data_IF_688028440406
#
_entry.id   IF_688028440406
#
_cell.length_a   1.000
_cell.length_b   1.000
_cell.length_c   1.000
_cell.angle_alpha   90.00
_cell.angle_beta   90.00
_cell.angle_gamma   90.00
#
_symmetry.space_group_name_H-M   'P 1'
#
loop_
_entity.id
_entity.type
_entity.pdbx_description
1 polymer ?
#
# COMPACT_ATOMS: atom_id res chain seq x y z
N UNK A 1 -10.19 -20.73 -1.62
CA UNK A 1 -11.55 -21.22 -0.85
C UNK A 1 -12.09 -20.10 0.08
N UNK A 2 -11.08 -19.19 0.43
CA UNK A 2 -11.15 -18.39 1.76
C UNK A 2 -11.95 -16.73 0.96
N UNK A 3 -10.81 -16.70 -0.45
CA UNK A 3 -11.19 -15.53 -1.14
C UNK A 3 -12.51 -15.21 -1.11
N UNK A 4 -13.06 -16.37 -1.74
CA UNK A 4 -15.15 -16.68 -1.86
C UNK A 4 -15.61 -16.08 -1.02
N UNK A 5 -15.48 -16.18 0.30
CA UNK A 5 -15.91 -15.52 2.11
C UNK A 5 -16.27 -14.10 1.86
N UNK A 6 -14.83 -13.24 1.25
CA UNK A 6 -14.59 -12.01 1.64
C UNK A 6 -15.33 -11.34 0.52
N UNK A 7 -15.68 -12.06 -1.00
CA UNK A 7 -16.45 -11.54 -2.15
C UNK A 7 -17.75 -11.27 -1.30
N UNK A 8 -18.59 -12.57 -0.53
CA UNK A 8 -19.81 -11.75 0.07
C UNK A 8 -20.41 -10.69 1.17
N UNK A 9 -19.18 -10.48 1.62
CA UNK A 9 -18.65 -9.20 2.37
C UNK A 9 -18.79 -8.08 2.46
N UNK A 10 -19.43 -7.44 1.35
CA UNK A 10 -18.86 -5.90 0.88
C UNK A 10 -17.83 -5.07 1.43
N UNK A 11 -16.79 -5.72 2.19
CA UNK A 11 -16.12 -4.85 3.11
C UNK A 11 -14.69 -5.46 2.15
N UNK A 12 -14.36 -5.29 1.50
CA UNK A 12 -13.61 -6.36 0.13
C UNK A 12 -12.99 -5.24 -0.95
N UNK A 13 -13.29 -4.36 -0.75
CA UNK A 13 -12.75 -3.03 -1.35
C UNK A 13 -11.35 -2.34 -1.63
N UNK A 14 -10.73 -2.78 -0.24
CA UNK A 14 -9.42 -2.48 -0.24
C UNK A 14 -8.79 -3.92 -0.48
N UNK A 15 -8.93 -4.58 -0.78
CA UNK A 15 -8.26 -5.97 -1.38
C UNK A 15 -8.58 -6.11 -2.88
N UNK A 16 -9.36 -5.64 -3.03
CA UNK A 16 -9.73 -5.39 -5.07
C UNK A 16 -9.16 -4.30 -5.14
N UNK A 17 -8.71 -3.29 -4.43
CA UNK A 17 -8.05 -2.15 -4.95
C UNK A 17 -6.60 -2.20 -5.01
N UNK A 18 -6.23 -2.90 -3.91
CA UNK A 18 -4.78 -3.00 -4.02
C UNK A 18 -4.72 -4.18 -5.17
N UNK A 19 -5.35 -5.44 -5.77
CA UNK A 19 -5.23 -6.29 -6.56
C UNK A 19 -5.12 -5.72 -7.71
N UNK A 20 -5.91 -4.82 -8.24
CA UNK A 20 -6.38 -3.79 -9.30
C UNK A 20 -5.30 -2.95 -9.64
N UNK A 21 -4.90 -2.12 -8.98
CA UNK A 21 -3.92 -1.31 -8.68
C UNK A 21 -2.24 -1.96 -8.82
N UNK A 22 -2.13 -2.85 -8.18
CA UNK A 22 -0.61 -4.21 -8.66
C UNK A 22 -0.96 -4.50 -10.56
N UNK A 23 -1.96 -4.75 -10.71
CA UNK A 23 -2.10 -5.74 -12.13
C UNK A 23 -1.74 -4.46 -13.34
N UNK A 24 -1.84 -3.23 -12.60
CA UNK A 24 -0.86 -2.17 -13.90
C UNK A 24 0.25 -1.73 -13.52
N UNK A 25 0.68 -1.85 -12.26
CA UNK A 25 1.78 -1.35 -11.96
C UNK A 25 3.24 -2.30 -12.18
N UNK A 26 4.68 -2.10 -12.46
CA UNK A 26 5.57 -2.25 -12.90
C UNK A 26 6.88 -2.93 -11.96
N UNK A 27 5.87 -3.89 -11.16
CA UNK A 27 6.20 -4.85 -10.11
C UNK A 27 6.18 -6.11 -10.23
N UNK A 28 6.96 -7.38 -9.53
CA UNK A 28 7.09 -8.68 -9.92
C UNK A 28 6.16 -8.82 -8.76
N UNK A 29 4.89 -9.44 -8.98
CA UNK A 29 3.77 -9.71 -7.61
C UNK A 29 4.01 -11.38 -7.23
N UNK A 30 4.41 -11.61 -6.05
CA UNK A 30 3.86 -12.88 -5.94
C UNK A 30 3.03 -13.03 -4.71
N UNK A 31 2.48 -14.32 -4.82
CA UNK A 31 1.24 -14.03 -3.78
C UNK A 31 2.21 -15.36 -2.41
N UNK A 32 2.00 -15.24 -1.59
CA UNK A 32 2.32 -15.92 -0.48
C UNK A 32 1.51 -16.29 0.76
N UNK A 33 1.47 -17.53 1.26
CA UNK A 33 0.37 -17.61 2.46
C UNK A 33 1.50 -17.70 3.56
N UNK A 34 0.93 -17.60 4.90
CA UNK A 34 1.37 -17.59 6.20
C UNK A 34 1.60 -19.25 6.47
N UNK A 35 1.12 -20.42 5.88
CA UNK A 35 1.53 -21.46 6.11
C UNK A 35 3.16 -21.45 4.98
N UNK A 36 2.74 -21.42 3.80
CA UNK A 36 4.50 -20.79 3.32
C UNK A 36 5.70 -20.21 3.94
N UNK A 37 5.14 -18.81 4.66
CA UNK A 37 6.05 -17.88 5.49
C UNK A 37 6.58 -18.70 6.69
N UNK A 38 5.34 -19.81 7.36
CA UNK A 38 5.99 -20.97 8.37
C UNK A 38 7.12 -21.92 8.31
N UNK A 39 6.56 -22.55 6.79
CA UNK A 39 7.23 -23.86 6.60
C UNK A 39 9.08 -22.96 6.01
N UNK A 40 8.94 -22.39 5.15
CA UNK A 40 9.99 -21.05 4.61
C UNK A 40 10.22 -19.99 4.58
N UNK A 41 10.48 -19.81 5.96
CA UNK A 41 10.81 -18.06 6.07
C UNK A 41 11.46 -17.46 5.45
N UNK A 42 12.59 -17.87 4.60
CA UNK A 42 13.44 -17.58 3.65
C UNK A 42 12.87 -17.25 2.73
N UNK A 43 11.63 -17.52 2.66
CA UNK A 43 10.65 -16.16 1.00
C UNK A 43 10.82 -15.22 0.92
N UNK A 44 11.32 -14.78 2.73
CA UNK A 44 11.14 -12.77 2.82
C UNK A 44 12.36 -12.46 1.85
N UNK A 45 13.49 -13.18 1.97
CA UNK A 45 14.61 -12.70 1.14
C UNK A 45 14.74 -12.29 0.01
N UNK A 46 13.58 -12.86 -1.14
CA UNK A 46 13.35 -12.53 -2.22
C UNK A 46 12.28 -11.11 -2.68
N UNK A 47 11.90 -10.86 -1.43
CA UNK A 47 10.84 -9.83 -1.38
C UNK A 47 11.19 -8.57 -0.88
N UNK A 48 10.77 -7.51 -1.53
CA UNK A 48 11.31 -6.29 -1.65
C UNK A 48 10.05 -5.70 -0.09
N UNK A 49 8.89 -5.73 -0.34
CA UNK A 49 7.54 -5.11 -0.08
C UNK A 49 6.96 -6.01 0.22
N UNK A 50 6.57 -6.61 1.88
CA UNK A 50 5.49 -6.82 1.83
C UNK A 50 4.02 -6.39 1.90
N UNK A 51 3.26 -6.84 1.34
CA UNK A 51 1.92 -6.07 1.19
C UNK A 51 0.82 -6.84 2.33
N UNK A 52 -0.21 -6.61 3.38
CA UNK A 52 -1.46 -7.37 3.68
C UNK A 52 -2.11 -6.87 4.06
N UNK A 53 -3.45 -7.00 3.29
CA UNK A 53 -4.57 -5.80 2.64
C UNK A 53 -5.78 -6.96 3.71
N UNK A 54 -6.89 -6.13 3.96
CA UNK A 54 -8.23 -6.47 4.36
C UNK A 54 -8.61 -6.13 6.05
N UNK A 55 -9.71 -6.60 5.97
CA UNK A 55 -10.69 -6.32 7.48
C UNK A 55 -10.16 -7.67 8.34
N UNK A 56 -10.14 -7.17 9.58
CA UNK A 56 -9.68 -8.31 10.81
C UNK A 56 -10.32 -10.16 10.73
N UNK A 57 -9.37 -10.84 11.16
CA UNK A 57 -9.98 -11.97 10.93
C UNK A 57 -10.53 -12.45 9.43
N UNK A 58 -10.02 -11.64 8.75
CA UNK A 58 -10.76 -12.56 7.41
C UNK A 58 -8.99 -13.63 6.91
N UNK A 59 -8.91 -14.04 5.96
CA UNK A 59 -8.42 -14.88 5.35
C UNK A 59 -7.32 -14.21 4.65
N UNK A 60 -7.41 -12.59 4.21
CA UNK A 60 -6.63 -12.01 3.37
C UNK A 60 -5.42 -11.12 4.28
N UNK A 61 -6.17 -11.36 6.13
CA UNK A 61 -5.04 -10.50 7.08
C UNK A 61 -4.49 -11.42 7.51
N UNK A 62 -5.01 -12.62 7.90
CA UNK A 62 -4.29 -13.70 8.67
C UNK A 62 -4.84 -14.24 10.11
N UNK A 63 -5.80 -13.15 10.21
CA UNK A 63 -6.37 -13.52 11.84
C UNK A 63 -5.72 -13.85 12.75
N UNK A 64 -5.91 -15.14 13.66
CA UNK A 64 -5.34 -15.36 14.49
C UNK A 64 -3.41 -15.79 14.24
N UNK A 65 -3.21 -15.82 12.88
CA UNK A 65 -1.75 -16.41 12.46
C UNK A 65 -0.85 -14.95 13.31
N UNK A 66 -1.05 -14.25 13.13
CA UNK A 66 -0.67 -12.74 14.07
C UNK A 66 -0.20 -13.18 15.40
N UNK A 67 -0.64 -14.20 15.71
CA UNK A 67 -0.48 -14.77 17.23
C UNK A 67 0.61 -16.11 17.65
N UNK A 68 0.69 -16.58 16.42
CA UNK A 68 1.82 -17.40 15.76
C UNK A 68 3.32 -16.45 15.94
N UNK A 69 4.03 -16.82 17.58
CA UNK A 69 5.54 -15.99 17.26
C UNK A 69 6.21 -15.92 16.68
N UNK A 70 5.84 -17.23 15.80
CA UNK A 70 7.43 -17.67 14.52
C UNK A 70 6.91 -16.67 14.23
N UNK A 71 5.78 -16.34 13.27
CA UNK A 71 5.19 -15.91 11.99
C UNK A 71 5.51 -14.14 12.33
N UNK A 72 4.81 -13.76 12.96
CA UNK A 72 5.16 -12.46 14.03
C UNK A 72 6.45 -12.09 13.89
N UNK A 73 7.21 -12.70 14.53
CA UNK A 73 9.17 -12.57 14.62
C UNK A 73 9.46 -12.46 13.25
N UNK A 74 9.43 -13.66 12.55
CA UNK A 74 9.64 -13.60 10.79
C UNK A 74 9.44 -12.16 10.54
N UNK A 75 8.32 -11.32 10.04
CA UNK A 75 8.25 -10.21 9.38
C UNK A 75 8.66 -9.31 10.37
N UNK A 76 8.22 -9.24 11.72
CA UNK A 76 9.20 -8.27 12.26
C UNK A 76 10.46 -8.38 11.73
N UNK A 77 11.21 -9.25 12.21
CA UNK A 77 12.91 -9.42 11.55
C UNK A 77 13.04 -8.89 10.39
N UNK A 78 12.10 -9.14 9.18
CA UNK A 78 11.94 -9.05 8.07
C UNK A 78 11.99 -7.30 7.62
N UNK A 79 11.08 -6.64 8.24
CA UNK A 79 11.12 -5.25 8.41
C UNK A 79 12.54 -4.41 9.31
N UNK A 80 12.82 -5.24 10.45
CA UNK A 80 13.83 -4.49 10.97
C UNK A 80 15.30 -4.83 10.47
N UNK A 81 15.49 -5.87 9.63
CA UNK A 81 16.25 -5.52 8.51
C UNK A 81 16.18 -5.06 7.33
N UNK A 82 15.79 -4.71 6.69
CA UNK A 82 15.42 -3.50 5.38
C UNK A 82 14.25 -3.64 4.71
N UNK A 83 13.56 -4.53 5.31
CA UNK A 83 12.28 -5.11 4.38
C UNK A 83 11.18 -3.65 3.94
N UNK A 84 10.43 -4.10 3.60
CA UNK A 84 9.43 -3.22 3.60
C UNK A 84 8.07 -3.76 3.92
N UNK A 85 7.35 -3.10 4.67
CA UNK A 85 5.68 -3.55 4.89
C UNK A 85 4.71 -2.30 4.49
N UNK A 86 3.74 -2.91 3.68
CA UNK A 86 2.49 -1.73 3.76
C UNK A 86 0.91 -2.70 4.06
N UNK A 87 0.51 -1.94 5.17
CA UNK A 87 -0.94 -2.57 5.52
C UNK A 87 -2.10 -1.81 5.04
N UNK A 88 -3.11 -2.64 5.20
CA UNK A 88 -4.10 -1.60 4.18
C UNK A 88 -5.28 -2.19 5.24
N UNK A 89 -6.06 -1.51 5.30
CA UNK A 89 -7.48 -1.66 6.50
C UNK A 89 -7.00 -2.07 7.90
N UNK A 90 -7.13 -3.48 8.14
CA UNK A 90 -7.04 -3.87 9.42
C UNK A 90 -5.23 -5.53 9.42
N UNK A 91 -4.71 -4.55 8.45
CA UNK A 91 -3.43 -5.59 8.11
C UNK A 91 -3.17 -6.81 9.31
N UNK A 92 -3.27 -6.60 10.50
CA UNK A 92 -2.27 -7.44 11.28
C UNK A 92 -3.32 -8.00 12.95
N UNK A 93 -4.45 -7.74 12.25
CA UNK A 93 -5.29 -7.44 13.50
C UNK A 93 -6.39 -9.15 13.97
N UNK A 94 -5.86 -9.00 15.25
CA UNK A 94 -6.26 -10.13 15.93
C UNK A 94 -6.26 -9.89 17.77
N UNK A 95 -7.72 -9.89 18.31
CA UNK A 95 -7.28 -9.30 19.56
C UNK A 95 -6.71 -10.12 20.46
N UNK A 96 -6.26 -10.33 20.91
CA UNK A 96 -5.02 -10.85 22.10
C UNK A 96 -4.00 -10.00 22.96
N UNK A 97 -3.89 -10.59 23.87
CA UNK A 97 -3.00 -10.23 24.92
C UNK A 97 -3.17 -8.00 25.32
N UNK A 98 -4.56 -7.84 24.74
CA UNK A 98 -4.78 -6.47 24.95
C UNK A 98 -4.46 -5.57 23.60
N UNK A 99 -3.74 -6.31 22.55
CA UNK A 99 -3.51 -5.52 21.44
C UNK A 99 -4.63 -5.68 20.58
N UNK A 100 -4.78 -5.21 19.38
CA UNK A 100 -5.57 -5.24 18.02
C UNK A 100 -4.56 -5.48 17.12
N UNK A 101 -3.69 -4.37 16.81
CA UNK A 101 -2.35 -4.68 15.43
C UNK A 101 -1.32 -5.79 16.51
N UNK A 102 -1.28 -6.49 16.30
CA UNK A 102 -0.44 -7.74 16.52
C UNK A 102 1.30 -7.00 16.11
N UNK A 103 1.13 -6.24 14.91
CA UNK A 103 2.49 -5.57 14.49
C UNK A 103 2.32 -3.92 14.84
N UNK A 104 1.45 -3.56 15.98
CA UNK A 104 1.49 -2.04 16.06
C UNK A 104 2.88 -1.21 16.10
N UNK A 105 3.61 -1.77 16.69
CA UNK A 105 5.44 -0.96 16.56
C UNK A 105 5.67 -0.94 15.22
N UNK A 106 5.12 -1.90 14.60
CA UNK A 106 5.83 -1.93 12.93
C UNK A 106 5.25 -0.84 12.36
N UNK A 107 3.80 -1.22 12.36
CA UNK A 107 3.27 -0.12 11.11
C UNK A 107 3.10 1.47 11.58
N UNK A 108 3.28 1.27 13.17
CA UNK A 108 3.85 2.87 13.65
C UNK A 108 2.01 3.33 14.49
N UNK A 109 1.07 2.80 13.99
CA UNK A 109 -0.70 2.56 14.53
C UNK A 109 -0.90 1.77 15.72
N UNK A 110 -2.03 2.00 16.21
CA UNK A 110 -2.81 0.92 16.95
C UNK A 110 -4.50 1.05 17.00
N UNK A 111 -5.14 0.06 17.09
CA UNK A 111 -6.96 0.62 16.92
C UNK A 111 -7.13 0.87 18.17
N UNK A 112 -8.21 1.33 18.89
CA UNK A 112 -8.94 1.52 19.73
C UNK A 112 -10.25 0.75 20.30
N UNK A 113 -10.28 -0.18 20.47
CA UNK A 113 -11.39 -1.00 20.42
C UNK A 113 -12.24 -0.63 21.84
N UNK A 114 -14.05 -0.71 21.33
CA UNK A 114 -14.91 -0.17 22.22
C UNK A 114 -15.31 1.32 22.81
N UNK A 115 -14.13 2.27 22.24
CA UNK A 115 -14.48 3.11 22.88
C UNK A 115 -14.17 4.73 21.49
N UNK A 116 -14.77 5.93 21.83
CA UNK A 116 -14.07 6.94 21.36
C UNK A 116 -12.75 7.38 21.82
N UNK A 117 -11.44 7.76 20.64
CA UNK A 117 -10.36 7.98 20.82
C UNK A 117 -10.06 8.80 22.01
N UNK A 118 -9.19 8.57 23.01
CA UNK A 118 -8.58 9.66 24.22
C UNK A 118 -7.96 10.40 23.93
N UNK A 119 -7.71 11.45 24.71
CA UNK A 119 -7.34 12.69 24.28
C UNK A 119 -6.05 12.71 24.54
N UNK A 120 -4.71 11.82 24.95
CA UNK A 120 -3.69 11.21 24.96
C UNK A 120 -3.47 10.38 23.34
N UNK A 121 -4.42 10.05 22.73
CA UNK A 121 -3.79 9.35 21.51
C UNK A 121 -4.22 10.10 20.23
N UNK A 122 -3.89 11.38 19.82
CA UNK A 122 -3.58 11.80 18.80
C UNK A 122 -2.49 12.69 18.33
N UNK A 123 -2.27 12.30 17.00
CA UNK A 123 -1.26 13.58 16.68
C UNK A 123 -1.91 14.43 15.92
N UNK A 124 -1.34 15.80 16.01
CA UNK A 124 -2.03 16.78 15.05
C UNK A 124 -1.27 17.10 13.62
N UNK A 125 0.06 16.92 13.91
CA UNK A 125 0.63 16.96 12.95
C UNK A 125 0.71 16.20 11.33
N UNK A 126 0.28 17.15 10.65
CA UNK A 126 0.18 15.91 9.23
C UNK A 126 1.19 16.40 8.28
N UNK A 127 2.24 15.67 8.08
CA UNK A 127 3.29 15.66 7.20
C UNK A 127 3.24 15.45 5.82
N UNK A 128 3.93 16.14 4.73
CA UNK A 128 4.36 16.28 3.56
C UNK A 128 5.63 15.23 3.52
N UNK A 129 5.36 14.29 2.05
CA UNK A 129 5.58 12.90 2.25
C UNK A 129 5.76 12.51 0.90
N UNK A 130 6.81 11.44 0.28
CA UNK A 130 7.10 11.33 -1.04
C UNK A 130 5.86 10.22 -1.40
N UNK A 131 5.23 9.84 -0.72
CA UNK A 131 3.94 9.23 -1.11
C UNK A 131 2.98 9.93 -1.65
N UNK A 132 2.98 11.54 -1.08
CA UNK A 132 1.80 11.85 -1.19
C UNK A 132 2.08 13.23 -2.24
N UNK A 133 2.90 13.29 -2.81
CA UNK A 133 3.63 14.18 -3.69
C UNK A 133 2.39 14.71 -4.54
N UNK A 134 2.26 13.56 -5.28
CA UNK A 134 1.34 13.56 -6.33
C UNK A 134 -0.52 13.42 -6.22
N UNK A 135 -0.74 13.98 -4.88
CA UNK A 135 -2.05 13.71 -4.50
C UNK A 135 -2.54 15.24 -4.55
N UNK A 136 -3.33 15.26 -5.77
CA UNK A 136 -4.17 16.24 -6.26
C UNK A 136 -5.68 16.13 -5.35
N UNK A 137 -5.75 16.86 -4.02
CA UNK A 137 -7.29 16.76 -3.46
C UNK A 137 -6.85 15.73 -2.06
N UNK A 138 -8.27 15.37 -1.79
CA UNK A 138 -8.67 14.28 -0.85
C UNK A 138 -7.96 13.44 -1.41
N UNK A 139 -7.43 12.37 -1.01
CA UNK A 139 -7.30 10.81 -1.02
C UNK A 139 -8.91 10.28 -0.40
N UNK A 140 -9.23 9.21 -1.46
CA UNK A 140 -10.23 8.54 -0.92
C UNK A 140 -9.37 7.20 -0.42
N UNK A 141 -10.05 7.23 0.71
CA UNK A 141 -9.64 6.04 1.95
C UNK A 141 -11.33 4.58 2.16
N UNK A 142 -12.63 4.96 1.47
CA UNK A 142 -13.66 4.73 1.25
C UNK A 142 -14.25 4.97 2.13
N UNK A 143 -14.58 3.80 3.20
CA UNK A 143 -15.11 3.60 4.40
C UNK A 143 -13.92 4.20 5.31
N UNK A 144 -13.17 3.67 5.18
CA UNK A 144 -11.42 3.91 6.09
C UNK A 144 -11.74 3.20 7.51
N UNK A 145 -11.13 2.95 8.13
CA UNK A 145 -11.02 1.78 9.82
C UNK A 145 -11.37 3.32 10.22
N UNK A 146 -11.72 2.96 11.82
CA UNK A 146 -11.97 4.16 12.87
C UNK A 146 -11.40 3.96 13.71
N UNK A 147 -11.41 4.69 14.73
CA UNK A 147 -10.35 5.07 16.16
C UNK A 147 -8.79 4.02 15.87
N UNK A 148 -8.01 4.91 14.50
CA UNK A 148 -7.15 4.44 14.33
C UNK A 148 -6.27 5.74 15.42
N UNK A 149 -4.79 5.33 15.68
CA UNK A 149 -4.42 6.36 16.21
C UNK A 149 -2.50 5.86 16.00
N UNK A 150 -2.01 7.08 16.45
CA UNK A 150 -0.52 6.73 15.42
C UNK A 150 0.05 6.06 17.47
N UNK A 151 1.30 5.90 17.02
CA UNK A 151 2.08 5.89 18.31
C UNK A 151 3.53 6.91 17.92
N UNK A 152 4.45 6.51 18.89
CA UNK A 152 5.29 7.53 19.12
C UNK A 152 5.99 6.99 17.95
N UNK A 153 6.79 7.80 17.52
CA UNK A 153 7.99 7.88 16.36
C UNK A 153 7.19 7.81 14.89
N UNK A 154 6.09 7.77 14.57
CA UNK A 154 5.39 7.43 13.77
C UNK A 154 4.76 9.08 12.63
N UNK A 155 5.27 8.87 11.50
CA UNK A 155 4.54 10.32 10.82
C UNK A 155 3.19 10.17 10.34
N UNK A 156 1.68 10.95 10.38
CA UNK A 156 0.92 10.58 10.05
C UNK A 156 1.15 11.86 8.69
N UNK A 157 0.45 11.39 7.59
CA UNK A 157 0.25 11.85 6.35
C UNK A 157 -1.26 12.17 5.78
N UNK A 158 -2.27 11.57 6.53
CA UNK A 158 -3.70 11.95 6.21
C UNK A 158 -4.14 11.34 7.89
N UNK A 159 -5.48 12.05 8.23
CA UNK A 159 -5.77 11.68 9.22
C UNK A 159 -7.38 12.65 9.39
N UNK A 160 -8.49 11.72 9.47
CA UNK A 160 -10.13 12.22 9.00
C UNK A 160 -10.85 12.96 10.95
N UNK A 161 -11.67 13.71 10.34
CA UNK A 161 -11.93 14.45 11.76
C UNK A 161 -11.58 15.47 11.70
N UNK A 162 -13.04 16.34 11.91
CA UNK A 162 -12.93 18.07 12.33
C UNK A 162 -12.48 18.20 13.52
N UNK A 163 -12.22 17.52 14.59
CA UNK A 163 -11.95 17.70 15.68
C UNK A 163 -10.55 17.24 15.93
N UNK A 164 -9.49 17.86 16.04
CA UNK A 164 -7.92 17.66 16.03
C UNK A 164 -7.46 16.96 17.25
N UNK A 165 -8.31 16.64 17.94
CA UNK A 165 -7.80 16.09 19.19
C UNK A 165 -8.71 14.02 19.40
N UNK A 166 -9.03 14.16 17.68
CA UNK A 166 -10.17 13.01 17.92
C UNK A 166 -9.94 12.29 16.70
N UNK A 167 -8.98 12.81 15.60
CA UNK A 167 -8.87 12.43 14.09
C UNK A 167 -8.18 10.92 13.86
N UNK A 168 -8.60 10.14 13.20
CA UNK A 168 -8.63 8.96 12.80
C UNK A 168 -7.21 9.18 11.64
N UNK A 169 -6.51 8.19 11.86
CA UNK A 169 -5.18 8.28 11.51
C UNK A 169 -5.55 7.26 10.22
N UNK A 170 -5.13 8.12 8.75
CA UNK A 170 -6.14 7.21 7.48
C UNK A 170 -4.55 6.62 6.61
N UNK A 171 -3.66 7.89 6.76
CA UNK A 171 -2.47 7.09 6.29
C UNK A 171 -1.13 7.73 7.19
N UNK A 172 -0.18 6.47 7.58
CA UNK A 172 0.90 6.85 8.20
C UNK A 172 2.12 5.96 7.73
N UNK A 173 3.24 6.62 8.20
CA UNK A 173 4.48 6.12 7.99
C UNK A 173 5.06 5.95 9.05
N UNK A 174 6.02 4.85 9.11
CA UNK A 174 6.67 4.32 10.28
C UNK A 174 7.96 3.73 10.01
N UNK A 175 9.44 3.98 10.80
CA UNK A 175 10.52 2.76 10.26
C UNK A 175 10.70 1.87 11.80
N UNK A 176 11.23 1.35 11.41
CA UNK A 176 11.18 0.14 12.47
C UNK A 176 12.62 -0.98 12.38
N UNK A 177 13.77 -0.97 12.57
CA UNK A 177 14.98 -0.94 12.30
C UNK A 177 15.78 -0.29 11.25
N UNK A 178 16.22 -1.23 10.44
CA UNK A 178 16.47 -0.49 9.28
C UNK A 178 15.35 -0.61 7.75
N UNK A 179 14.21 -0.88 8.17
CA UNK A 179 13.21 -0.93 7.73
C UNK A 179 11.96 0.16 7.30
N UNK A 180 10.83 0.23 6.53
CA UNK A 180 10.04 1.19 6.60
C UNK A 180 8.74 0.45 6.56
N UNK A 181 7.73 1.07 6.89
CA UNK A 181 6.30 0.67 7.14
C UNK A 181 5.29 1.14 6.56
N UNK A 182 4.25 1.09 5.85
CA UNK A 182 3.18 2.09 5.23
C UNK A 182 1.90 1.48 5.88
N UNK A 183 1.04 2.45 6.78
CA UNK A 183 -0.36 1.98 6.88
C UNK A 183 -1.52 2.61 6.27
N UNK A 184 -2.26 2.20 5.86
CA UNK A 184 -3.85 2.82 5.00
C UNK A 184 -4.90 2.28 5.59
N UNK A 185 -5.80 3.37 5.80
CA UNK A 185 -7.01 2.69 6.45
C UNK A 185 -8.11 1.96 5.99
N UNK A 186 -7.65 2.42 4.26
CA UNK A 186 -8.83 1.27 3.64
C UNK A 186 -8.47 2.16 2.32
N UNK A 187 -8.41 1.88 1.24
CA UNK A 187 -7.65 1.71 -0.62
C UNK A 187 -8.38 0.87 -1.54
N UNK A 188 -9.85 1.84 -1.80
CA UNK A 188 -10.76 1.42 -2.61
C UNK A 188 -9.93 1.68 -4.11
N UNK A 189 -10.41 1.17 -5.11
CA UNK A 189 -9.44 1.38 -6.90
C UNK A 189 -10.12 2.92 -7.53
N UNK A 190 -9.04 3.70 -7.45
CA UNK A 190 -8.98 4.66 -8.45
C UNK A 190 -7.69 4.59 -8.78
N UNK A 191 -7.76 5.40 -10.00
CA UNK A 191 -6.43 5.83 -10.41
C UNK A 191 -5.36 6.76 -9.21
N UNK A 192 -5.92 7.26 -9.28
CA UNK A 192 -4.62 8.34 -7.79
C UNK A 192 -4.69 7.63 -6.81
N UNK A 193 -5.29 6.52 -6.33
CA UNK A 193 -4.98 5.33 -5.46
C UNK A 193 -3.76 3.92 -5.70
N UNK A 194 -4.05 3.63 -6.82
CA UNK A 194 -2.81 3.56 -7.95
C UNK A 194 -1.65 4.26 -7.82
N UNK A 195 -1.79 4.81 -8.04
CA UNK A 195 -0.27 5.93 -7.61
C UNK A 195 0.16 6.30 -6.70
N UNK A 196 -0.57 6.45 -5.36
CA UNK A 196 -0.80 6.47 -3.71
C UNK A 196 0.23 5.10 -4.01
N UNK A 197 -0.40 4.08 -4.10
CA UNK A 197 0.20 2.54 -3.57
C UNK A 197 1.36 2.38 -4.22
N UNK A 198 1.52 2.67 -5.46
CA UNK A 198 2.89 2.74 -6.52
C UNK A 198 3.94 3.30 -5.67
N UNK A 199 4.07 4.62 -5.12
CA UNK A 199 4.74 5.35 -4.36
C UNK A 199 5.12 4.86 -3.01
N UNK A 200 4.21 4.09 -2.48
CA UNK A 200 4.26 3.47 -0.84
C UNK A 200 4.84 2.87 -1.06
N UNK A 201 4.96 1.47 -2.13
CA UNK A 201 5.83 0.25 -2.78
C UNK A 201 7.37 1.04 -2.68
N UNK A 202 7.39 1.70 -3.70
CA UNK A 202 8.70 2.84 -4.12
C UNK A 202 9.49 3.06 -2.47
N UNK A 203 8.88 3.63 -2.17
CA UNK A 203 9.20 4.33 -0.38
C UNK A 203 9.86 2.96 0.84
N UNK A 204 8.81 2.31 0.68
CA UNK A 204 8.96 1.10 1.60
C UNK A 204 9.91 0.40 1.21
N UNK A 205 10.23 0.16 -0.07
CA UNK A 205 11.44 -0.78 -0.43
C UNK A 205 12.87 0.43 -0.49
N UNK A 206 12.70 1.65 -0.25
CA UNK A 206 13.97 2.21 -0.45
C UNK A 206 14.19 2.78 -2.06
N UNK A 207 13.60 2.64 -2.36
CA UNK A 207 13.68 2.78 -4.32
C UNK A 207 13.02 3.73 -4.86
N UNK A 208 12.75 4.98 -3.95
CA UNK A 208 12.31 6.62 -4.81
C UNK A 208 13.35 7.04 -5.83
N UNK A 209 14.06 6.27 -5.73
CA UNK A 209 15.03 6.89 -7.13
C UNK A 209 14.58 6.51 -8.41
N UNK A 210 13.84 5.58 -8.35
CA UNK A 210 13.53 4.32 -9.86
C UNK A 210 12.03 5.02 -10.17
N UNK A 211 11.18 5.67 -9.34
CA UNK A 211 10.00 6.54 -9.59
C UNK A 211 9.75 6.93 -11.22
N UNK A 212 10.69 7.45 -11.89
CA UNK A 212 10.48 7.58 -13.05
C UNK A 212 10.87 6.46 -14.29
N UNK A 213 10.94 5.37 -13.57
CA UNK A 213 11.02 4.10 -14.67
C UNK A 213 9.95 3.25 -15.08
N UNK A 214 9.86 3.37 -16.17
CA UNK A 214 8.19 2.76 -17.18
C UNK A 214 6.98 3.23 -16.29
N UNK A 215 7.17 4.86 -16.00
CA UNK A 215 6.44 5.54 -15.48
C UNK A 215 5.52 6.40 -16.36
N UNK A 216 4.45 6.96 -16.25
CA UNK A 216 3.32 8.45 -16.59
C UNK A 216 3.52 9.44 -15.56
N UNK A 217 3.38 11.09 -16.17
CA UNK A 217 2.99 11.66 -15.22
C UNK A 217 1.49 11.82 -15.12
N UNK A 218 0.57 11.26 -15.95
CA UNK A 218 -0.36 11.17 -15.53
C UNK A 218 -1.03 9.78 -15.21
N UNK A 219 -2.05 10.01 -14.75
CA UNK A 219 -1.80 8.73 -13.43
C UNK A 219 -3.34 7.76 -14.09
N UNK A 220 -4.01 8.72 -15.47
CA UNK A 220 -4.33 8.20 -16.04
C UNK A 220 -4.07 7.38 -17.20
N UNK A 221 -2.89 7.17 -17.65
CA UNK A 221 -1.92 6.74 -18.98
C UNK A 221 -1.41 5.76 -18.01
N UNK A 222 -1.49 4.78 -18.01
CA UNK A 222 0.04 3.29 -17.78
C UNK A 222 0.89 3.35 -18.88
N UNK A 223 1.75 2.71 -18.20
CA UNK A 223 3.09 2.43 -18.66
C UNK A 223 3.38 0.55 -18.61
N UNK A 224 2.98 0.05 -19.40
CA UNK A 224 3.13 -2.05 -19.38
C UNK A 224 4.89 -2.06 -19.80
N UNK A 225 5.54 -2.32 -19.21
CA UNK A 225 6.79 -3.01 -19.91
C UNK A 225 7.11 -4.44 -19.88
N UNK A 226 7.65 -4.76 -21.12
CA UNK A 226 8.00 -6.35 -21.49
C UNK A 226 8.93 -6.51 -21.62
N UNK A 227 10.46 -6.36 -20.93
CA UNK A 227 11.93 -6.44 -21.17
C UNK A 227 11.98 -7.69 -22.02
N UNK A 228 11.47 -8.91 -21.75
CA UNK A 228 11.80 -9.58 -22.05
C UNK A 228 11.59 -10.21 -23.35
N UNK A 229 10.67 -9.41 -24.23
CA UNK A 229 9.86 -8.83 -25.40
C UNK A 229 10.69 -7.75 -26.22
N UNK A 230 11.13 -7.18 -25.42
CA UNK A 230 11.99 -5.85 -25.82
C UNK A 230 11.15 -4.83 -26.36
N UNK A 231 9.74 -4.55 -25.30
CA UNK A 231 8.73 -4.22 -25.95
C UNK A 231 8.51 -3.41 -24.54
N UNK A 232 7.38 -2.18 -25.01
CA UNK A 232 6.81 -1.53 -23.84
C UNK A 232 5.35 -0.62 -24.74
N UNK A 233 4.26 -0.78 -23.75
CA UNK A 233 3.19 -0.09 -24.15
C UNK A 233 2.72 0.99 -23.38
N UNK A 234 2.41 2.05 -23.93
CA UNK A 234 1.45 3.10 -23.58
C UNK A 234 0.21 3.36 -23.74
N UNK A 235 -0.72 3.16 -22.50
CA UNK A 235 -1.89 3.16 -22.34
C UNK A 235 -3.08 4.13 -21.88
N UNK A 236 -3.80 4.99 -22.39
CA UNK A 236 -4.75 5.66 -22.06
C UNK A 236 -6.08 5.07 -21.36
N UNK A 237 -6.43 5.37 -20.27
CA UNK A 237 -7.46 4.04 -19.33
C UNK A 237 -8.57 4.68 -19.50
N UNK A 238 -8.76 5.72 -20.11
CA UNK A 238 -10.07 6.56 -19.92
C UNK A 238 -10.38 6.80 -21.36
N UNK A 239 -11.96 7.43 -21.67
CA UNK A 239 -12.82 7.75 -22.49
C UNK A 239 -12.33 8.80 -22.84
N UNK A 240 -11.51 9.39 -22.80
CA UNK A 240 -11.13 10.97 -22.96
C UNK A 240 -9.64 11.18 -23.52
N UNK A 241 -9.00 11.86 -24.75
CA UNK A 241 -8.05 11.90 -25.05
C UNK A 241 -7.19 12.18 -23.84
N UNK A 242 -5.63 12.11 -23.55
CA UNK A 242 -5.20 11.99 -22.63
C UNK A 242 -3.20 12.73 -23.00
N UNK A 243 -2.93 13.77 -22.28
CA UNK A 243 -1.41 13.87 -22.85
C UNK A 243 -0.70 13.41 -21.40
N UNK A 244 0.47 12.98 -21.55
CA UNK A 244 1.46 12.77 -20.45
C UNK A 244 2.78 12.90 -20.97
N UNK A 245 3.91 12.33 -20.01
CA UNK A 245 5.18 12.77 -20.55
C UNK A 245 5.48 11.13 -19.85
N UNK A 246 5.70 10.17 -20.84
CA UNK A 246 6.38 8.85 -20.40
C UNK A 246 7.58 9.25 -19.87
N UNK A 247 7.87 7.59 -19.02
CA UNK A 247 9.13 7.79 -18.47
C UNK A 247 9.73 6.28 -19.38
N UNK A 248 10.96 5.79 -19.94
CA UNK A 248 10.92 4.87 -20.02
C UNK A 248 12.01 3.89 -19.58
N UNK A 249 12.45 2.42 -18.92
CA UNK A 249 13.33 2.01 -17.99
C UNK A 249 14.71 2.82 -17.48
N UNK A 250 15.10 3.20 -18.60
CA UNK A 250 16.17 4.15 -18.41
C UNK A 250 15.99 5.71 -17.92
N UNK A 251 14.88 6.00 -17.53
CA UNK A 251 14.77 7.21 -16.87
C UNK A 251 14.07 8.12 -18.61
N UNK A 252 15.23 8.20 -19.61
CA UNK A 252 14.93 8.93 -20.79
C UNK A 252 13.08 9.28 -20.92
N UNK A 253 12.69 10.63 -20.86
CA UNK A 253 11.27 10.46 -21.24
C UNK A 253 10.99 11.50 -22.52
N UNK A 254 10.03 11.43 -22.88
CA UNK A 254 9.32 11.84 -23.87
C UNK A 254 7.66 12.65 -23.77
N UNK A 255 7.04 13.48 -24.45
CA UNK A 255 5.61 13.80 -24.50
C UNK A 255 4.68 13.22 -25.28
N UNK A 256 3.47 12.91 -24.55
CA UNK A 256 2.59 11.55 -25.71
C UNK A 256 1.56 12.45 -25.51
N UNK A 257 0.76 12.72 -26.55
CA UNK A 257 -0.56 12.75 -26.71
C UNK A 257 -1.53 11.06 -27.36
N UNK A 258 -2.61 10.65 -26.54
CA UNK A 258 -3.45 9.43 -26.73
C UNK A 258 -4.91 10.24 -27.09
N UNK A 259 -5.44 9.68 -27.76
CA UNK A 259 -6.50 9.39 -28.18
C UNK A 259 -7.65 8.48 -26.90
N UNK A 260 -9.01 8.58 -26.89
CA UNK A 260 -9.78 7.64 -26.06
C UNK A 260 -9.16 6.38 -26.20
N UNK A 261 -9.11 5.52 -25.05
CA UNK A 261 -8.98 4.24 -25.03
C UNK A 261 -7.10 3.69 -25.90
N UNK A 262 -6.50 4.58 -26.41
CA UNK A 262 -5.63 4.64 -27.13
C UNK A 262 -4.49 3.40 -26.54
N UNK A 263 -3.97 2.42 -27.19
CA UNK A 263 -2.89 1.93 -26.68
C UNK A 263 -1.54 1.88 -27.59
N UNK A 264 -0.37 2.25 -27.93
CA UNK A 264 0.73 2.51 -28.18
C UNK A 264 2.15 1.94 -28.22
N UNK A 265 2.39 0.79 -29.05
CA UNK A 265 3.52 0.06 -28.90
C UNK A 265 4.80 0.64 -29.06
N UNK A 266 5.84 0.38 -28.32
CA UNK A 266 7.36 0.86 -28.72
C UNK A 266 8.12 -0.10 -28.39
N UNK A 267 9.25 -0.29 -29.08
CA UNK A 267 10.55 -0.86 -28.60
C UNK A 267 11.42 -0.62 -27.85
N UNK A 268 12.00 -1.27 -26.80
CA UNK A 268 13.08 -0.94 -25.83
C UNK A 268 14.01 -1.09 -26.71
N UNK A 269 14.44 0.15 -26.60
CA UNK A 269 16.09 0.40 -27.89
C UNK A 269 17.41 0.49 -27.07
#
# INVERSE_FOLDING_TARGET
>A
HMVHHAIYFKKNYSYAGVIEALSGAPFDVQFISFTDLKENPDILKEIDVLINVGDADTAHTGGEWWCDREISSTVKKFVYEGGGIIGVGEPCAHLANGRFFQLSNVFGVEKELGFTLGYDKYNLEIHSHFITEDVKGEIDFGEGQKNIYALDGSAILAAAGEDLKARDVQLAVNSFGEGRAVYISGLPYSFENSRLLHRAILWSAGDEGNLHQWFSSNYNVDVHAYPENGKYCVVNNTYEPQSTVVYKGNGESFELNLDENQIIWYEIG
#
